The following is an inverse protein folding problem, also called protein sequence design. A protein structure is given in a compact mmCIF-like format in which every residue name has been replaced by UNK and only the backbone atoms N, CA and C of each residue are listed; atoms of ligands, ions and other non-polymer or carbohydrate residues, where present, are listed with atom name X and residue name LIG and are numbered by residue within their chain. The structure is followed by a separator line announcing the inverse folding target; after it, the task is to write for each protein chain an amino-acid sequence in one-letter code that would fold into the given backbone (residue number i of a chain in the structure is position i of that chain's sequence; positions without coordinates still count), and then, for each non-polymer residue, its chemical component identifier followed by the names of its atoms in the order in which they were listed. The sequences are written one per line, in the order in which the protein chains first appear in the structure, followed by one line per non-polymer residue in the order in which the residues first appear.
data_IF_387516642557
#
_entry.id   IF_387516642557
#
_cell.length_a   1.000
_cell.length_b   1.000
_cell.length_c   1.000
_cell.angle_alpha   90.00
_cell.angle_beta   90.00
_cell.angle_gamma   90.00
#
_symmetry.space_group_name_H-M   'P 1'
#
loop_
_entity.id
_entity.type
_entity.pdbx_description
1 polymer ?
#
# COMPACT_ATOMS: atom_id res chain seq x y z
N UNK A 1 7.20 11.67 -4.99
CA UNK A 1 6.63 11.15 -3.52
C UNK A 1 5.82 12.01 -2.30
N UNK A 2 4.55 12.61 -3.11
CA UNK A 2 4.19 13.67 -1.72
C UNK A 2 3.10 12.84 -1.47
N UNK A 3 2.43 11.49 -1.73
CA UNK A 3 1.64 10.73 -1.10
C UNK A 3 1.93 9.84 -0.35
N UNK A 4 3.31 9.71 -0.40
CA UNK A 4 4.22 8.17 0.46
C UNK A 4 4.71 9.12 1.60
N UNK A 5 4.52 10.29 1.62
CA UNK A 5 5.51 11.26 3.04
C UNK A 5 5.25 10.62 3.89
N UNK A 6 6.87 9.77 4.62
CA UNK A 6 6.36 9.38 6.12
C UNK A 6 6.45 7.98 6.48
N UNK A 7 5.65 7.67 5.52
CA UNK A 7 5.82 5.42 4.75
C UNK A 7 7.29 5.23 5.08
N UNK A 8 6.52 3.97 6.15
CA UNK A 8 8.56 3.40 6.45
C UNK A 8 8.05 1.80 6.14
N UNK A 9 9.14 1.38 5.86
CA UNK A 9 8.76 -0.47 5.72
C UNK A 9 8.27 -0.81 7.01
N UNK A 10 7.14 -2.25 6.88
CA UNK A 10 6.60 -2.40 8.09
C UNK A 10 5.66 -2.03 8.70
N UNK A 11 5.15 -0.46 8.44
CA UNK A 11 4.09 0.28 8.49
C UNK A 11 2.39 -0.59 7.87
N UNK A 12 1.28 -0.52 8.13
CA UNK A 12 -0.14 -1.38 7.54
C UNK A 12 -0.21 0.37 7.03
N UNK A 13 -0.53 -0.33 5.58
CA UNK A 13 -1.43 1.56 4.83
C UNK A 13 -2.07 0.87 4.29
N UNK A 14 -3.33 1.88 4.36
CA UNK A 14 -4.59 2.28 3.61
C UNK A 14 -3.73 2.70 2.46
N UNK A 15 -3.93 2.21 0.58
CA UNK A 15 -3.50 2.26 -0.33
C UNK A 15 -4.65 2.65 -1.10
N UNK A 16 -4.74 3.73 -1.75
CA UNK A 16 -6.06 4.43 -2.77
C UNK A 16 -5.46 4.98 -4.17
N UNK A 17 -5.66 3.61 -4.70
CA UNK A 17 -5.07 3.60 -6.62
C UNK A 17 -5.68 3.96 -7.72
N UNK A 18 -5.48 3.89 -8.95
CA UNK A 18 -6.25 4.06 -10.37
C UNK A 18 -5.44 3.01 -10.34
N UNK A 19 -6.34 1.82 -11.10
CA UNK A 19 -6.08 0.34 -12.22
C UNK A 19 -5.70 1.15 -13.14
N UNK A 20 -4.71 0.87 -13.70
CA UNK A 20 -4.10 1.48 -15.40
C UNK A 20 -5.02 1.35 -16.65
N UNK A 21 -5.82 0.41 -16.05
CA UNK A 21 -7.02 -0.32 -17.76
C UNK A 21 -8.38 0.05 -17.18
N UNK A 22 -8.74 0.98 -15.80
CA UNK A 22 -10.23 0.90 -15.83
C UNK A 22 -10.06 2.78 -15.47
N UNK A 23 -11.30 3.58 -15.31
CA UNK A 23 -11.44 4.69 -14.14
C UNK A 23 -11.44 4.33 -13.06
N UNK A 24 -11.69 3.53 -12.16
CA UNK A 24 -12.08 2.68 -11.30
C UNK A 24 -10.66 3.08 -10.12
N UNK A 25 -11.37 3.42 -8.67
CA UNK A 25 -10.08 4.18 -8.20
C UNK A 25 -10.88 2.45 -7.54
N UNK A 26 -9.20 1.99 -6.70
CA UNK A 26 -9.27 1.06 -5.74
C UNK A 26 -8.78 1.11 -4.33
N UNK A 27 -9.11 0.46 -3.59
CA UNK A 27 -7.99 1.08 -2.25
C UNK A 27 -7.81 -0.83 -1.72
N UNK A 28 -6.93 -0.84 -0.89
CA UNK A 28 -6.14 -2.19 -0.48
C UNK A 28 -5.34 -1.41 0.95
N UNK A 29 -5.59 -2.56 1.82
CA UNK A 29 -4.77 -2.94 3.00
C UNK A 29 -3.71 -3.81 2.63
N UNK A 30 -2.60 -3.20 3.21
CA UNK A 30 -1.34 -4.25 3.26
C UNK A 30 -0.09 -3.37 4.29
N UNK A 31 0.47 -4.35 4.36
CA UNK A 31 2.16 -4.02 5.05
C UNK A 31 2.91 -3.54 4.11
N UNK A 32 3.89 -2.58 4.08
CA UNK A 32 5.16 -1.97 3.53
C UNK A 32 6.09 -2.86 3.41
N UNK A 33 6.53 -3.62 2.21
CA UNK A 33 7.52 -4.68 2.25
C UNK A 33 8.51 -3.95 1.54
N UNK A 34 8.33 -3.18 0.42
CA UNK A 34 9.79 -2.52 0.24
C UNK A 34 8.86 -1.07 -0.62
N UNK A 35 9.48 -0.05 -0.55
CA UNK A 35 9.13 1.45 -1.11
C UNK A 35 10.24 2.18 -2.10
N UNK A 36 10.34 2.49 -3.13
CA UNK A 36 11.21 3.33 -3.66
C UNK A 36 10.74 4.60 -4.28
N UNK A 37 11.50 5.55 -5.01
CA UNK A 37 10.89 6.21 -6.02
C UNK A 37 10.08 6.24 -6.96
N UNK A 38 9.42 5.01 -7.48
CA UNK A 38 8.60 5.19 -8.37
C UNK A 38 8.02 3.67 -8.14
N UNK A 39 7.64 2.75 -7.25
CA UNK A 39 6.99 1.46 -6.67
C UNK A 39 6.91 1.96 -5.47
N UNK A 40 5.79 1.13 -4.53
CA UNK A 40 5.72 0.60 -3.28
C UNK A 40 5.40 -1.10 -3.25
N UNK A 41 5.58 -2.26 -3.05
CA UNK A 41 5.42 -2.83 -2.31
C UNK A 41 5.03 -3.57 -1.51
N UNK A 42 3.48 -3.99 -1.52
CA UNK A 42 2.44 -3.93 -0.47
C UNK A 42 2.37 -5.47 -0.26
N UNK A 43 2.38 -6.17 1.06
CA UNK A 43 1.34 -7.77 1.16
C UNK A 43 0.10 -7.46 1.79
N UNK A 44 -0.68 -8.14 1.63
CA UNK A 44 -2.17 -7.55 1.91
C UNK A 44 -2.34 -8.05 3.36
N UNK A 45 -3.22 -7.23 4.08
CA UNK A 45 -3.00 -7.30 5.54
C UNK A 45 -4.42 -7.26 5.74
N UNK A 46 -5.04 -8.30 6.17
CA UNK A 46 -6.48 -8.79 7.03
C UNK A 46 -6.13 -8.29 8.45
N UNK A 47 -6.91 -6.71 8.67
CA UNK A 47 -6.94 -5.96 9.97
C UNK A 47 -8.05 -6.55 10.52
N UNK A 48 -8.96 -7.21 10.31
CA UNK A 48 -9.74 -8.29 11.40
C UNK A 48 -9.22 -9.06 11.63
N UNK A 49 -8.60 -10.40 11.39
CA UNK A 49 -7.78 -11.16 11.61
C UNK A 49 -6.16 -10.82 11.83
N UNK A 50 -5.98 -9.52 11.88
CA UNK A 50 -4.62 -8.98 12.08
C UNK A 50 -3.56 -10.12 11.89
N UNK A 51 -3.57 -10.23 10.68
CA UNK A 51 -2.46 -10.93 10.00
C UNK A 51 -2.61 -11.06 8.31
N UNK A 52 -1.17 -10.98 7.86
CA UNK A 52 -1.13 -10.78 6.33
C UNK A 52 -1.95 -12.09 5.61
N UNK A 53 -2.85 -11.45 4.96
CA UNK A 53 -3.64 -12.22 3.58
C UNK A 53 -2.55 -12.49 2.78
N UNK A 54 -2.88 -14.02 2.73
CA UNK A 54 -2.21 -14.64 1.23
C UNK A 54 -0.50 -13.43 1.02
N UNK A 55 0.40 -14.26 1.41
CA UNK A 55 1.81 -13.68 0.98
C UNK A 55 2.10 -13.40 -0.25
N UNK A 56 1.43 -13.22 -1.19
CA UNK A 56 1.27 -11.95 -2.56
C UNK A 56 1.52 -11.04 -2.14
N UNK A 57 2.62 -10.50 -2.47
CA UNK A 57 3.08 -9.26 -2.85
C UNK A 57 2.67 -8.56 -4.04
N UNK A 58 2.22 -7.38 -3.87
CA UNK A 58 1.44 -6.30 -5.07
C UNK A 58 2.67 -5.45 -5.05
N UNK A 59 2.77 -5.46 -6.13
CA UNK A 59 3.83 -3.47 -6.30
C UNK A 59 2.80 -3.14 -7.12
N UNK A 60 2.93 -1.54 -6.85
CA UNK A 60 2.07 -0.29 -7.52
C UNK A 60 3.29 0.80 -7.42
N UNK A 61 2.46 1.74 -8.86
CA UNK A 61 3.92 2.33 -9.21
C UNK A 61 3.06 3.86 -8.33
N UNK A 62 3.72 4.43 -8.02
CA UNK A 62 3.91 5.71 -7.64
C UNK A 62 2.73 6.91 -8.11
N UNK A 63 2.92 6.64 -9.29
CA UNK A 63 2.46 7.37 -10.77
C UNK A 63 0.80 7.63 -10.15
N UNK A 64 0.47 6.27 -10.27
CA UNK A 64 -0.89 5.57 -10.39
C UNK A 64 -1.68 5.74 -8.63
N UNK A 65 -1.03 6.16 -7.85
CA UNK A 65 -1.33 6.30 -6.27
C UNK A 65 -1.92 7.29 -6.52
N UNK A 66 -3.58 7.71 -5.53
CA UNK A 66 -3.99 8.86 -5.07
C UNK A 66 -4.01 9.18 -4.12
N UNK A 67 -4.11 8.30 -2.86
CA UNK A 67 -3.60 8.44 -1.78
C UNK A 67 -2.98 7.44 -0.92
N UNK A 68 -2.04 7.36 0.35
CA UNK A 68 -1.61 6.69 1.24
C UNK A 68 -1.67 6.98 2.50
N UNK A 69 -2.56 6.23 3.30
CA UNK A 69 -2.86 6.70 5.05
C UNK A 69 -2.60 5.51 5.33
N UNK A 70 -1.53 5.83 6.38
CA UNK A 70 -1.05 5.09 7.42
C UNK A 70 -1.46 4.70 8.51
N UNK A 71 -2.29 2.92 8.94
CA UNK A 71 -3.48 2.98 9.85
C UNK A 71 -2.60 2.61 10.82
N UNK A 72 -1.51 1.88 10.85
CA UNK A 72 -0.52 1.45 11.90
C UNK A 72 0.52 1.63 11.50
N UNK A 73 1.97 1.87 12.68
CA UNK A 73 3.23 1.81 12.47
C UNK A 73 3.67 1.17 12.90
N UNK A 74 5.21 0.71 12.17
CA UNK A 74 5.89 -0.94 12.73
C UNK A 74 6.01 0.20 14.31
N UNK A 75 5.76 -1.02 15.42
CA UNK A 75 6.20 -0.73 17.00
C UNK A 75 7.94 -1.06 16.88
#
# INVERSE_FOLDING_TARGET
MKHLKGVSLGDIVELEYRKSFTVEVSKIVGYVKSLDENHIELSTYDIESNKPFNYEIITYEVKDILNCEILKKKE
#
